data_IF_434427461406
#
_entry.id   IF_434427461406
#
_cell.length_a   1.000
_cell.length_b   1.000
_cell.length_c   1.000
_cell.angle_alpha   90.00
_cell.angle_beta   90.00
_cell.angle_gamma   90.00
#
_symmetry.space_group_name_H-M   'P 1'
#
loop_
_entity.id
_entity.type
_entity.pdbx_description
1 polymer ?
#
# COMPACT_ATOMS: atom_id res chain seq x y z
N UNK A 1 7.81 15.09 -12.96
CA UNK A 1 6.48 15.14 -12.83
C UNK A 1 5.74 13.77 -13.26
N UNK A 2 5.68 12.93 -12.51
CA UNK A 2 5.10 11.53 -13.78
C UNK A 2 3.27 11.72 -13.54
N UNK A 3 2.72 12.93 -12.76
CA UNK A 3 0.95 13.08 -13.21
C UNK A 3 1.32 13.04 -14.51
N UNK A 4 1.78 13.76 -15.41
CA UNK A 4 2.01 14.25 -17.15
C UNK A 4 1.10 12.69 -17.70
N UNK A 5 2.33 11.73 -17.23
CA UNK A 5 2.41 10.38 -18.40
C UNK A 5 1.05 9.60 -17.43
N UNK A 6 0.85 9.78 -16.29
CA UNK A 6 -0.73 9.28 -16.07
C UNK A 6 -1.79 9.39 -16.56
N UNK A 7 -1.84 10.70 -16.46
CA UNK A 7 -3.70 11.96 -16.70
C UNK A 7 -2.95 11.18 -18.50
N UNK A 8 -2.34 11.37 -19.73
CA UNK A 8 -2.43 10.51 -20.72
C UNK A 8 -2.43 9.36 -20.54
N UNK A 9 -2.34 8.36 -19.93
CA UNK A 9 -3.35 7.09 -19.43
C UNK A 9 -4.55 6.92 -19.76
N UNK A 10 -5.01 7.30 -18.57
CA UNK A 10 -6.48 7.99 -18.45
C UNK A 10 -7.16 8.10 -19.33
N UNK A 11 -6.48 9.17 -20.47
CA UNK A 11 -7.07 9.37 -21.41
C UNK A 11 -6.88 8.38 -22.81
N UNK A 12 -6.08 7.39 -23.15
CA UNK A 12 -5.71 6.35 -23.67
C UNK A 12 -6.49 5.11 -23.20
N UNK A 13 -7.44 5.49 -21.98
CA UNK A 13 -8.32 4.06 -22.21
C UNK A 13 -8.00 2.94 -20.92
N UNK A 14 -6.56 3.14 -20.69
CA UNK A 14 -6.50 2.68 -19.36
C UNK A 14 -7.07 2.54 -18.59
N UNK A 15 -7.22 1.03 -17.94
CA UNK A 15 -7.96 0.67 -17.00
C UNK A 15 -7.47 0.55 -15.36
N UNK A 16 -6.05 0.35 -15.67
CA UNK A 16 -5.21 0.93 -14.56
C UNK A 16 -3.98 1.26 -15.03
N UNK A 17 -2.93 1.72 -13.51
CA UNK A 17 -1.65 2.40 -14.24
C UNK A 17 -1.02 2.50 -12.77
N UNK A 18 0.37 1.72 -13.23
CA UNK A 18 1.08 1.82 -11.57
C UNK A 18 1.31 3.20 -10.94
N UNK A 19 1.02 3.49 -10.58
CA UNK A 19 0.60 4.90 -9.55
C UNK A 19 2.37 5.01 -8.44
N UNK A 20 2.88 4.03 -8.36
CA UNK A 20 4.26 3.75 -7.60
C UNK A 20 3.34 3.43 -6.04
N UNK A 21 4.43 4.08 -5.27
CA UNK A 21 4.12 3.76 -3.54
C UNK A 21 4.23 5.19 -2.67
N UNK A 22 4.11 6.10 -2.96
CA UNK A 22 3.97 7.17 -2.66
C UNK A 22 4.87 7.27 -1.41
N UNK A 23 6.25 7.04 -1.66
CA UNK A 23 7.23 6.86 -0.61
C UNK A 23 7.26 5.69 0.35
N UNK A 24 5.68 4.53 0.02
CA UNK A 24 5.79 3.27 0.84
C UNK A 24 6.47 2.34 1.10
N UNK A 25 7.05 2.39 -0.66
CA UNK A 25 7.55 1.24 -0.96
C UNK A 25 9.21 1.24 -1.08
N UNK A 26 10.13 0.49 -2.37
CA UNK A 26 11.58 0.72 -2.40
C UNK A 26 11.29 1.85 -3.37
N UNK A 27 10.68 1.91 -4.22
CA UNK A 27 10.95 3.15 -5.54
C UNK A 27 10.59 4.43 -4.90
N UNK A 28 11.71 5.42 -5.68
CA UNK A 28 11.62 7.14 -5.37
C UNK A 28 9.67 7.05 -5.31
N UNK A 29 9.70 7.78 -4.72
CA UNK A 29 8.40 8.56 -4.12
C UNK A 29 8.18 9.66 -2.85
N UNK A 30 7.00 10.37 -2.70
CA UNK A 30 6.69 11.16 -1.78
C UNK A 30 5.10 10.82 -1.34
N UNK A 31 5.34 11.31 0.28
CA UNK A 31 3.91 11.08 0.88
C UNK A 31 3.04 11.96 0.19
N UNK A 32 3.23 13.03 0.46
CA UNK A 32 2.28 14.15 -0.66
C UNK A 32 1.67 13.74 -2.33
N UNK A 33 2.20 13.10 -2.91
CA UNK A 33 1.96 12.37 -4.28
C UNK A 33 0.79 11.55 -4.41
N UNK A 34 -0.23 11.67 -3.64
CA UNK A 34 -1.74 11.17 -3.27
C UNK A 34 -2.72 11.64 -4.34
N UNK A 35 -2.20 13.06 -5.20
CA UNK A 35 -2.72 13.87 -6.33
C UNK A 35 -2.68 12.56 -7.26
N UNK A 36 -1.22 11.72 -7.52
CA UNK A 36 -1.74 11.10 -8.79
C UNK A 36 -2.46 9.97 -8.43
N UNK A 37 -2.82 9.49 -7.70
CA UNK A 37 -4.18 8.55 -7.51
C UNK A 37 -5.03 9.60 -7.64
N UNK A 38 -5.40 10.65 -7.14
CA UNK A 38 -7.03 11.17 -6.96
C UNK A 38 -7.08 11.83 -8.30
N UNK A 39 -6.39 12.66 -9.38
CA UNK A 39 -6.45 12.84 -10.41
C UNK A 39 -6.99 11.33 -11.73
N UNK A 40 -6.65 10.18 -11.58
CA UNK A 40 -6.80 8.88 -12.21
C UNK A 40 -8.44 8.35 -11.90
N UNK A 41 -8.78 8.40 -10.48
CA UNK A 41 -9.94 8.20 -9.75
C UNK A 41 -10.69 9.03 -9.83
N UNK A 42 -10.82 10.19 -9.61
CA UNK A 42 -12.06 11.31 -9.12
C UNK A 42 -12.43 11.80 -10.88
N UNK A 43 -13.56 12.66 -10.73
CA UNK A 43 -14.18 12.99 -11.77
C UNK A 43 -13.69 14.90 -11.92
N UNK A 44 -13.15 15.60 -10.64
CA UNK A 44 -12.49 16.48 -10.56
C UNK A 44 -11.34 16.44 -9.60
N UNK A 45 -10.22 16.73 -9.94
CA UNK A 45 -8.81 16.67 -8.84
C UNK A 45 -8.36 18.07 -9.26
N UNK A 46 -7.54 18.98 -8.04
CA UNK A 46 -6.29 19.88 -7.98
C UNK A 46 -5.30 19.08 -8.56
N UNK A 47 -4.79 19.42 -9.62
CA UNK A 47 -3.39 19.29 -9.98
C UNK A 47 -2.01 20.45 -9.55
N UNK A 48 -1.06 20.33 -9.92
CA UNK A 48 0.06 20.98 -9.07
C UNK A 48 0.05 22.52 -9.84
N UNK A 49 -0.29 22.27 -11.18
CA UNK A 49 -0.65 23.98 -11.93
C UNK A 49 -2.61 24.06 -12.75
N UNK A 50 -3.02 23.13 -12.34
CA UNK A 50 -4.29 22.99 -13.11
C UNK A 50 -5.03 22.33 -11.91
N UNK A 51 -6.77 22.65 -12.49
CA UNK A 51 -7.65 22.11 -11.88
C UNK A 51 -8.07 21.42 -12.91
N UNK A 52 -8.53 19.73 -12.90
CA UNK A 52 -9.13 19.08 -14.29
C UNK A 52 -10.34 18.48 -14.04
N UNK A 53 -11.43 18.95 -14.64
CA UNK A 53 -12.61 18.26 -14.33
C UNK A 53 -12.64 16.84 -15.40
N UNK A 54 -13.27 15.72 -15.50
CA UNK A 54 -12.99 14.54 -16.35
C UNK A 54 -14.52 14.31 -17.03
N UNK A 55 -15.69 15.17 -16.32
CA UNK A 55 -16.93 15.27 -17.26
C UNK A 55 -17.74 13.52 -17.49
N UNK A 56 -17.10 12.91 -15.89
CA UNK A 56 -17.59 11.48 -15.76
C UNK A 56 -16.79 9.93 -16.96
N UNK A 57 -15.69 10.74 -17.34
CA UNK A 57 -14.80 9.47 -18.08
C UNK A 57 -14.53 8.84 -16.69
N UNK A 58 -14.71 7.62 -16.82
CA UNK A 58 -14.29 5.95 -16.24
C UNK A 58 -12.70 6.52 -15.65
N UNK A 59 -13.02 5.92 -14.19
CA UNK A 59 -11.53 6.13 -13.29
C UNK A 59 -10.61 5.32 -13.69
N UNK A 60 -9.22 5.50 -13.65
CA UNK A 60 -8.30 4.25 -14.13
C UNK A 60 -7.32 4.22 -13.00
N UNK A 61 -7.60 2.92 -12.64
CA UNK A 61 -7.39 2.53 -11.23
C UNK A 61 -5.99 2.42 -11.00
N UNK A 62 -5.41 2.81 -9.81
CA UNK A 62 -4.02 3.13 -9.49
C UNK A 62 -3.58 2.15 -8.61
N UNK A 63 -2.51 1.26 -9.37
CA UNK A 63 -2.21 0.10 -9.26
C UNK A 63 -0.70 0.26 -8.43
N UNK A 64 -0.80 -0.04 -6.96
CA UNK A 64 0.32 0.21 -6.04
C UNK A 64 1.43 -1.05 -6.54
N UNK A 65 2.43 -0.80 -6.71
CA UNK A 65 3.90 -2.19 -6.59
C UNK A 65 5.31 -1.29 -6.08
N UNK A 66 6.19 -2.10 -5.81
CA UNK A 66 7.39 -2.02 -5.41
C UNK A 66 7.51 -2.23 -4.24
N UNK A 67 8.12 -3.41 -3.25
CA UNK A 67 8.99 -3.63 -2.40
C UNK A 67 7.47 -3.07 -1.21
N UNK A 68 6.34 -3.43 -1.39
CA UNK A 68 5.37 -3.48 -0.55
C UNK A 68 5.39 -5.02 0.27
N UNK A 69 4.86 -5.17 0.97
CA UNK A 69 4.37 -6.01 1.83
C UNK A 69 3.05 -5.50 3.42
N UNK A 70 2.80 -6.42 3.91
CA UNK A 70 1.91 -6.45 4.85
C UNK A 70 1.86 -5.72 5.56
N UNK A 71 3.16 -5.01 6.34
CA UNK A 71 3.98 -4.03 7.22
C UNK A 71 3.54 -2.95 7.08
N UNK A 72 4.05 -2.46 5.53
CA UNK A 72 4.01 -0.96 4.97
C UNK A 72 2.48 -0.78 4.66
N UNK A 73 1.63 -1.75 4.25
CA UNK A 73 0.22 -1.28 3.40
C UNK A 73 -0.78 -0.24 4.33
N UNK A 74 -0.65 -0.81 5.84
CA UNK A 74 -2.06 -0.21 6.91
C UNK A 74 -0.92 1.48 6.66
N UNK A 75 0.36 1.89 6.67
CA UNK A 75 0.55 3.09 6.47
C UNK A 75 0.24 4.19 5.15
N UNK A 76 0.02 3.18 4.16
CA UNK A 76 -0.28 3.65 2.51
C UNK A 76 -1.19 3.70 2.48
N UNK A 77 -2.31 2.99 2.89
CA UNK A 77 -4.01 3.59 2.45
C UNK A 77 -4.20 4.33 4.42
N UNK A 78 -3.19 4.80 5.53
CA UNK A 78 -3.66 5.83 6.06
C UNK A 78 -3.43 7.03 5.32
N UNK A 79 -2.01 7.29 4.54
CA UNK A 79 -2.20 8.34 3.64
C UNK A 79 -2.97 8.51 2.38
N UNK A 80 -3.04 7.53 1.60
CA UNK A 80 -4.23 7.57 0.59
C UNK A 80 -5.43 8.10 0.73
N UNK A 81 -6.31 7.27 2.11
CA UNK A 81 -7.14 7.59 2.55
C UNK A 81 -8.63 6.84 2.01
N UNK A 82 -7.73 5.60 1.36
CA UNK A 82 -8.86 4.87 1.24
C UNK A 82 -7.96 3.81 0.60
N UNK A 83 -8.47 1.97 0.44
CA UNK A 83 -8.25 0.71 -0.56
C UNK A 83 -8.97 0.58 -1.87
N UNK A 84 -9.40 0.87 -2.00
CA UNK A 84 -9.85 0.74 -3.48
C UNK A 84 -8.87 0.76 -4.49
N UNK A 85 -7.67 -0.05 -4.50
CA UNK A 85 -6.63 -0.08 -5.71
C UNK A 85 -6.18 -1.24 -5.78
N UNK A 86 -5.50 -1.70 -6.60
CA UNK A 86 -5.17 -2.77 -7.18
C UNK A 86 -3.63 -3.27 -6.66
N UNK A 87 -3.36 -3.68 -5.09
CA UNK A 87 -1.97 -3.77 -4.94
C UNK A 87 -1.27 -5.17 -5.22
N UNK A 88 0.11 -4.85 -5.77
CA UNK A 88 1.14 -6.12 -6.52
C UNK A 88 2.24 -6.22 -5.49
N UNK A 89 2.04 -7.69 -4.60
CA UNK A 89 3.46 -7.29 -3.76
C UNK A 89 4.53 -9.29 -3.87
N UNK A 90 4.71 -8.86 -4.77
CA UNK A 90 5.97 -9.69 -5.50
C UNK A 90 6.33 -10.83 -4.01
N UNK A 91 7.53 -9.87 -3.94
CA UNK A 91 8.54 -10.26 -2.46
C UNK A 91 7.91 -9.98 -1.16
N UNK A 92 7.05 -9.27 -1.06
CA UNK A 92 6.25 -9.08 0.22
C UNK A 92 5.07 -10.48 0.57
N UNK A 93 4.78 -11.25 -0.63
CA UNK A 93 3.80 -12.52 -0.69
C UNK A 93 4.62 -13.74 -0.90
N UNK A 94 5.92 -13.80 -1.93
CA UNK A 94 6.54 -15.24 -1.87
C UNK A 94 7.88 -15.43 -0.77
N UNK A 95 8.01 -13.89 -0.27
CA UNK A 95 8.97 -13.72 0.65
C UNK A 95 8.34 -13.92 2.46
N UNK A 96 7.26 -14.18 2.23
CA UNK A 96 6.63 -14.92 3.68
C UNK A 96 7.15 -15.94 3.93
N UNK A 97 7.82 -16.09 5.26
CA UNK A 97 8.31 -17.14 6.02
C UNK A 97 7.73 -18.63 5.77
N UNK A 98 6.38 -18.45 6.29
CA UNK A 98 5.35 -19.69 6.04
C UNK A 98 4.76 -19.87 4.51
N UNK A 99 5.60 -19.24 3.91
CA UNK A 99 5.45 -19.59 2.64
C UNK A 99 4.13 -18.15 1.30
N UNK A 100 3.87 -18.29 0.14
CA UNK A 100 3.10 -17.56 -0.59
C UNK A 100 1.89 -17.17 -0.45
N UNK A 101 0.93 -18.36 -0.26
CA UNK A 101 -0.31 -18.40 0.63
C UNK A 101 -0.41 -17.34 1.64
N UNK A 102 0.49 -17.89 2.57
CA UNK A 102 0.61 -16.53 3.90
C UNK A 102 0.87 -15.51 3.81
N UNK A 103 2.06 -15.59 2.68
CA UNK A 103 2.19 -14.07 2.25
C UNK A 103 0.95 -12.81 1.86
N UNK A 104 0.02 -13.92 1.03
CA UNK A 104 -0.98 -13.21 0.10
C UNK A 104 -2.63 -13.26 1.63
N UNK A 105 -2.55 -13.83 2.61
CA UNK A 105 -3.31 -13.37 3.54
C UNK A 105 -2.69 -12.95 4.75
N UNK A 106 -1.45 -12.65 4.76
CA UNK A 106 -1.08 -11.21 5.40
C UNK A 106 -1.36 -9.74 5.11
N UNK A 107 -1.53 -9.87 3.84
CA UNK A 107 -1.78 -8.73 2.76
C UNK A 107 -3.39 -8.33 3.10
N UNK A 108 -4.14 -9.30 2.83
CA UNK A 108 -5.81 -9.30 3.06
C UNK A 108 -6.09 -8.84 4.69
N UNK A 109 -5.05 -9.44 5.73
CA UNK A 109 -5.31 -8.98 7.26
C UNK A 109 -4.83 -7.79 7.37
N UNK A 110 -3.42 -7.28 6.68
CA UNK A 110 -3.11 -5.87 6.68
C UNK A 110 -4.13 -4.97 6.17
N UNK A 111 -5.05 -5.42 5.65
CA UNK A 111 -5.98 -4.38 4.84
C UNK A 111 -6.96 -4.56 6.08
N UNK A 112 -7.25 -5.76 6.57
CA UNK A 112 -8.82 -5.28 7.16
C UNK A 112 -8.18 -4.99 8.70
N UNK A 113 -6.96 -4.81 8.87
CA UNK A 113 -6.40 -4.20 10.36
C UNK A 113 -7.08 -2.58 9.96
N UNK A 114 -6.33 -2.25 8.77
CA UNK A 114 -6.38 -0.69 8.37
C UNK A 114 -7.81 -0.08 8.45
N UNK A 115 -8.67 -0.97 8.13
CA UNK A 115 -10.61 -0.95 7.93
C UNK A 115 -10.83 -0.88 9.36
N UNK A 116 -10.39 -2.03 10.20
CA UNK A 116 -10.80 -1.83 11.43
C UNK A 116 -10.64 -0.20 12.24
N UNK A 117 -9.41 0.19 11.98
CA UNK A 117 -8.87 1.38 12.52
C UNK A 117 -7.74 0.50 13.74
N UNK A 118 -7.27 -0.32 13.68
CA UNK A 118 -6.98 -1.49 14.75
C UNK A 118 -5.38 -0.82 14.67
N UNK A 119 -4.74 -1.41 16.02
CA UNK A 119 -3.47 -1.36 16.25
C UNK A 119 -2.88 -2.33 15.71
N UNK A 120 -1.94 -2.21 14.30
CA UNK A 120 -1.28 -3.77 13.81
C UNK A 120 -0.34 -4.37 15.26
N UNK A 121 0.11 -4.06 15.68
CA UNK A 121 0.30 -5.06 16.92
C UNK A 121 -0.44 -5.81 17.70
N UNK A 122 -1.29 -5.22 18.18
CA UNK A 122 -2.37 -5.83 18.75
C UNK A 122 -3.33 -6.84 17.88
N UNK A 123 -3.83 -6.10 16.29
CA UNK A 123 -4.31 -6.90 15.29
C UNK A 123 -3.53 -8.25 15.11
N UNK A 124 -1.91 -8.46 15.04
CA UNK A 124 -0.84 -8.92 14.79
C UNK A 124 -1.16 -10.43 15.91
N UNK A 125 -1.35 -10.23 17.11
CA UNK A 125 -1.91 -11.02 18.21
C UNK A 125 -2.68 -11.96 17.72
N UNK A 126 -3.73 -11.98 17.02
CA UNK A 126 -5.24 -12.83 16.58
C UNK A 126 -4.53 -12.70 15.72
N UNK A 127 -3.66 -12.50 14.60
CA UNK A 127 -3.35 -13.13 12.93
C UNK A 127 -2.32 -13.35 12.88
N UNK A 128 -2.13 -14.60 12.46
CA UNK A 128 -1.03 -15.58 12.47
C UNK A 128 -0.52 -14.81 11.26
N UNK A 129 -0.67 -14.95 10.39
CA UNK A 129 -0.34 -14.48 8.77
C UNK A 129 0.97 -13.14 8.64
N UNK A 130 0.00 -12.14 9.55
CA UNK A 130 -0.14 -10.87 9.73
C UNK A 130 1.43 -10.77 10.40
N UNK A 131 0.68 -11.12 11.40
CA UNK A 131 2.50 -11.37 13.00
C UNK A 131 3.48 -12.44 12.03
N UNK A 132 3.28 -13.36 11.43
CA UNK A 132 4.60 -14.19 10.51
C UNK A 132 4.99 -13.20 9.79
N UNK A 133 3.93 -11.95 8.98
CA UNK A 133 5.12 -10.90 8.19
C UNK A 133 5.93 -10.46 9.12
N UNK A 134 6.13 -9.47 10.38
CA UNK A 134 6.97 -9.22 11.15
C UNK A 134 8.54 -9.67 11.26
N UNK A 135 8.40 -11.10 11.29
CA UNK A 135 9.45 -11.72 11.07
C UNK A 135 9.90 -12.45 10.33
N UNK A 136 9.30 -12.24 8.75
CA UNK A 136 9.76 -11.86 7.42
C UNK A 136 10.51 -10.92 7.35
N UNK A 137 9.89 -9.58 7.63
CA UNK A 137 10.52 -8.42 7.42
C UNK A 137 11.23 -7.40 8.61
N UNK A 138 11.99 -8.55 8.83
CA UNK A 138 12.46 -8.40 10.47
C UNK A 138 12.65 -6.48 10.05
N UNK A 139 13.69 -5.50 9.26
CA UNK A 139 13.92 -4.61 8.78
C UNK A 139 13.27 -3.86 9.00
N UNK A 140 11.97 -3.96 8.18
CA UNK A 140 11.11 -3.09 7.84
C UNK A 140 10.04 -3.03 9.76
N UNK A 141 9.99 -4.25 10.11
CA UNK A 141 9.06 -3.92 11.78
C UNK A 141 10.02 -3.58 12.63
N UNK A 142 11.22 -3.33 12.25
CA UNK A 142 11.85 -2.81 13.43
C UNK A 142 11.89 -1.00 12.94
N UNK A 143 11.32 -1.04 11.85
CA UNK A 143 11.51 0.95 11.22
C UNK A 143 10.27 1.27 11.88
N UNK A 144 9.29 0.47 11.53
CA UNK A 144 7.57 0.81 11.60
C UNK A 144 7.23 0.64 12.77
N UNK A 145 7.69 -0.41 13.78
CA UNK A 145 7.00 -0.96 14.62
C UNK A 145 8.60 -1.50 15.71
N UNK A 146 8.71 0.02 16.33
CA UNK A 146 9.66 -0.64 17.61
C UNK A 146 9.14 -1.47 18.92
N UNK A 147 10.22 -2.27 19.02
CA UNK A 147 9.83 -3.35 20.47
C UNK A 147 8.52 -4.40 19.84
N UNK A 148 8.77 -4.29 18.27
CA UNK A 148 7.19 -5.49 18.07
C UNK A 148 7.89 -6.90 18.48
N UNK A 149 9.11 -6.98 18.70
CA UNK A 149 9.82 -8.47 19.55
C UNK A 149 9.17 -9.07 20.38
N UNK A 150 9.65 -7.89 21.21
CA UNK A 150 8.88 -8.21 22.84
C UNK A 150 7.49 -8.01 23.02
N UNK A 151 6.78 -7.34 22.08
CA UNK A 151 5.04 -6.85 22.09
C UNK A 151 4.32 -8.84 21.50
N UNK A 152 4.96 -9.37 20.77
CA UNK A 152 4.45 -10.67 19.56
C UNK A 152 5.36 -11.57 20.61
N UNK A 153 6.05 -11.55 21.55
CA UNK A 153 7.00 -12.86 22.49
C UNK A 153 7.60 -13.27 21.54
N UNK A 154 8.14 -12.78 20.70
CA UNK A 154 9.44 -12.88 19.47
C UNK A 154 10.45 -13.61 19.96
N UNK A 155 11.36 -14.50 20.46
CA UNK A 155 12.99 -14.54 20.72
C UNK A 155 13.34 -13.65 19.90
N UNK A 156 14.02 -13.22 20.67
CA UNK A 156 15.49 -12.57 19.51
C UNK A 156 16.20 -13.58 18.75
N UNK A 157 16.71 -13.74 17.68
CA UNK A 157 17.31 -14.89 16.94
C UNK A 157 18.86 -14.55 17.02
#
# INVERSE_FOLDING_TARGET
DPLCYMKLSRLMGASGIHTGTMGYGKMEGHADERVLAYMLERDECEGPYFNQKWHGMKATTPIISGGMNALRLPGFFQNLGHANVINTCGGGSFGHIDGPAAGGKSLIQAWECWKAGSDPIEWAKEHREFARAFESFPHDADALFPGWREKLGVKAA
#
